data_IF_737387442330
#
_entry.id   IF_737387442330
#
_cell.length_a   1.000
_cell.length_b   1.000
_cell.length_c   1.000
_cell.angle_alpha   90.00
_cell.angle_beta   90.00
_cell.angle_gamma   90.00
#
_symmetry.space_group_name_H-M   'P 1'
#
loop_
_entity.id
_entity.type
_entity.pdbx_description
1 polymer ?
#
# COMPACT_ATOMS: atom_id res chain seq x y z
N UNK A 1 -1.02 2.78 13.61
CA UNK A 1 -0.26 3.96 14.17
C UNK A 1 -0.04 3.81 15.33
N UNK A 2 1.09 4.27 16.14
CA UNK A 2 0.53 4.67 17.77
C UNK A 2 -0.07 6.49 17.99
N UNK A 3 0.97 7.18 16.89
CA UNK A 3 1.17 8.60 16.76
C UNK A 3 0.64 9.07 15.35
N UNK A 4 -0.26 10.16 15.53
CA UNK A 4 -0.54 10.28 14.01
C UNK A 4 0.01 11.41 13.43
N UNK A 5 0.29 11.17 12.31
CA UNK A 5 1.32 11.95 11.72
C UNK A 5 0.77 12.08 10.16
N UNK A 6 1.30 13.12 10.15
CA UNK A 6 1.99 13.69 8.26
C UNK A 6 3.55 13.44 8.00
N UNK A 7 4.35 13.16 8.66
CA UNK A 7 5.30 12.91 8.07
C UNK A 7 5.68 11.90 7.68
N UNK A 8 5.82 12.03 6.20
CA UNK A 8 5.73 10.84 5.14
C UNK A 8 6.96 9.96 5.76
N UNK A 9 7.82 10.10 6.42
CA UNK A 9 8.98 9.13 6.54
C UNK A 9 9.30 8.11 7.24
N UNK A 10 8.00 9.03 8.66
CA UNK A 10 7.21 8.03 9.43
C UNK A 10 6.38 7.25 8.92
N UNK A 11 5.63 7.61 7.72
CA UNK A 11 4.42 6.70 7.20
C UNK A 11 5.01 5.89 6.77
N UNK A 12 6.03 5.92 5.71
CA UNK A 12 6.92 5.25 4.89
C UNK A 12 7.84 4.05 5.94
N UNK A 13 8.09 4.51 6.66
CA UNK A 13 8.73 3.04 7.60
C UNK A 13 7.71 2.29 8.14
N UNK A 14 6.22 2.76 8.43
CA UNK A 14 5.42 1.90 8.64
C UNK A 14 4.89 1.16 8.15
N UNK A 15 5.03 2.02 6.61
CA UNK A 15 4.45 0.83 5.11
C UNK A 15 5.32 -0.17 4.89
N UNK A 16 6.52 0.14 5.08
CA UNK A 16 7.70 -0.74 4.12
C UNK A 16 7.05 -2.02 4.87
N UNK A 17 7.23 -2.24 6.55
CA UNK A 17 6.26 -3.46 6.92
C UNK A 17 5.49 -4.20 6.53
N UNK A 18 4.57 -3.08 5.90
CA UNK A 18 3.39 -3.70 4.94
C UNK A 18 3.44 -4.71 3.95
N UNK A 19 4.64 -3.41 3.44
CA UNK A 19 5.04 -4.05 2.25
C UNK A 19 6.15 -5.47 1.88
N UNK A 20 6.51 -5.58 2.67
CA UNK A 20 7.22 -6.82 3.08
C UNK A 20 6.27 -7.96 3.52
N UNK A 21 5.47 -7.77 4.19
CA UNK A 21 4.34 -8.59 4.62
C UNK A 21 3.82 -9.11 3.44
N UNK A 22 2.95 -8.12 2.34
CA UNK A 22 2.21 -8.38 1.35
C UNK A 22 3.32 -9.17 0.14
N UNK A 23 4.42 -8.90 -0.05
CA UNK A 23 5.29 -9.21 -0.70
C UNK A 23 5.53 -10.55 -0.47
N UNK A 24 5.61 -11.10 1.09
CA UNK A 24 5.88 -12.48 1.29
C UNK A 24 4.60 -12.89 0.71
N UNK A 25 3.93 -13.11 0.78
CA UNK A 25 2.57 -13.37 0.50
C UNK A 25 2.59 -13.37 -1.39
N UNK A 26 2.21 -12.55 -1.71
CA UNK A 26 2.74 -12.90 -3.06
C UNK A 26 3.67 -13.69 -3.43
N UNK A 27 5.04 -13.64 -2.95
CA UNK A 27 6.02 -14.94 -3.37
C UNK A 27 5.49 -16.11 -3.42
N UNK A 28 4.95 -16.44 -1.61
CA UNK A 28 4.44 -18.03 -1.47
C UNK A 28 3.60 -18.38 -2.52
N UNK A 29 2.85 -17.19 -3.30
CA UNK A 29 1.22 -17.72 -3.97
C UNK A 29 2.00 -17.98 -5.68
N UNK A 30 3.16 -17.58 -6.00
CA UNK A 30 3.94 -17.60 -7.33
C UNK A 30 3.11 -16.41 -7.93
N UNK A 31 2.58 -15.71 -7.35
CA UNK A 31 1.74 -14.49 -8.34
C UNK A 31 3.04 -13.24 -8.33
N UNK A 32 2.46 -12.84 -9.69
CA UNK A 32 2.97 -11.02 -10.04
C UNK A 32 2.26 -10.34 -9.66
N UNK A 33 1.99 -8.96 -9.04
CA UNK A 33 1.11 -8.35 -9.19
C UNK A 33 1.21 -6.85 -9.93
N UNK A 34 -0.24 -5.96 -10.47
CA UNK A 34 0.07 -5.42 -11.40
C UNK A 34 -0.82 -4.11 -10.77
N UNK A 35 -1.34 -4.08 -9.91
CA UNK A 35 -2.06 -2.83 -9.05
C UNK A 35 -1.89 -2.96 -7.89
N UNK A 36 -1.35 -1.95 -7.64
CA UNK A 36 -0.85 -1.33 -6.26
C UNK A 36 -1.78 -0.29 -5.61
N UNK A 37 -2.27 -0.30 -4.27
CA UNK A 37 -3.16 0.46 -4.09
C UNK A 37 -2.59 0.87 -2.53
N UNK A 38 -2.77 1.87 -2.16
CA UNK A 38 -3.11 2.87 -0.42
C UNK A 38 -3.79 2.91 0.11
N UNK A 39 -4.36 3.04 1.63
CA UNK A 39 -5.66 3.58 1.67
C UNK A 39 -4.91 4.24 3.25
N UNK A 40 -5.61 5.56 3.09
CA UNK A 40 -5.08 6.14 4.97
C UNK A 40 -6.48 6.69 5.34
N UNK A 41 -6.55 6.39 6.90
CA UNK A 41 -7.18 6.97 7.64
C UNK A 41 -6.90 8.08 8.35
N UNK A 42 -8.14 9.34 8.03
CA UNK A 42 -7.18 10.24 8.79
C UNK A 42 -8.01 10.64 10.40
N UNK A 43 -7.08 11.76 10.93
CA UNK A 43 -7.78 11.78 12.35
C UNK A 43 -8.93 12.51 12.61
N UNK A 44 -9.44 12.60 11.37
CA UNK A 44 -11.48 13.35 11.62
C UNK A 44 -12.05 11.69 10.64
N UNK A 45 -11.62 10.52 11.03
CA UNK A 45 -11.75 9.36 10.77
C UNK A 45 -12.36 9.67 8.75
N UNK A 46 -11.54 10.13 8.20
CA UNK A 46 -12.01 10.28 6.51
C UNK A 46 -11.27 9.24 6.29
N UNK A 47 -11.53 8.55 4.74
CA UNK A 47 -10.73 7.60 4.43
C UNK A 47 -10.46 7.94 2.97
N UNK A 48 -9.16 8.13 2.29
CA UNK A 48 -8.86 7.82 1.12
C UNK A 48 -7.87 6.92 0.81
N UNK A 49 -7.88 6.83 -0.43
CA UNK A 49 -6.93 5.34 -0.91
C UNK A 49 -6.77 6.37 -2.65
N UNK A 50 -4.95 5.64 -3.43
CA UNK A 50 -5.12 5.83 -4.39
C UNK A 50 -4.32 4.57 -4.46
N UNK A 51 -4.51 4.33 -6.10
CA UNK A 51 -4.10 2.91 -6.47
C UNK A 51 -3.12 3.57 -7.70
N UNK A 52 -2.56 2.51 -8.48
CA UNK A 52 -1.81 2.66 -9.79
C UNK A 52 -1.81 1.33 -10.58
N UNK A 53 -1.61 1.75 -11.06
CA UNK A 53 -1.72 -0.01 -12.32
C UNK A 53 -0.49 0.32 -13.11
N UNK A 54 0.54 -0.76 -12.59
CA UNK A 54 1.84 -1.16 -13.43
C UNK A 54 1.52 -1.63 -14.97
N UNK A 55 2.50 -1.29 -15.67
CA UNK A 55 2.34 -2.01 -17.13
C UNK A 55 2.62 -2.83 -17.16
N UNK A 56 3.33 -3.81 -16.47
CA UNK A 56 3.78 -5.24 -16.40
C UNK A 56 3.91 -5.38 -15.26
N UNK A 57 3.38 -7.23 -15.28
CA UNK A 57 3.48 -7.70 -13.36
C UNK A 57 4.80 -7.59 -12.65
N UNK A 58 4.58 -7.28 -11.44
CA UNK A 58 6.02 -7.45 -10.51
C UNK A 58 5.58 -7.95 -9.46
N UNK A 59 6.92 -8.58 -9.17
CA UNK A 59 7.05 -9.50 -7.62
C UNK A 59 7.93 -9.06 -7.23
N UNK A 60 8.77 -7.99 -7.31
CA UNK A 60 9.81 -7.37 -6.33
C UNK A 60 9.63 -6.53 -5.50
N UNK A 61 9.95 -6.37 -4.41
CA UNK A 61 9.38 -5.74 -3.09
C UNK A 61 10.17 -4.37 -3.50
N UNK A 62 10.63 -3.81 -4.18
CA UNK A 62 11.37 -2.64 -4.13
C UNK A 62 10.79 -1.84 -5.31
N UNK A 63 9.72 -2.43 -6.14
CA UNK A 63 8.52 -2.11 -6.94
C UNK A 63 7.66 -1.50 -6.00
N UNK A 64 7.02 -2.45 -5.29
CA UNK A 64 6.34 -1.92 -4.03
C UNK A 64 6.21 -1.13 -3.57
N UNK A 65 7.71 -0.87 -2.94
CA UNK A 65 7.84 -0.43 -2.37
C UNK A 65 7.60 1.60 -2.85
N UNK A 66 8.67 1.72 -3.76
CA UNK A 66 8.56 3.31 -4.42
C UNK A 66 7.32 2.92 -5.05
N UNK A 67 6.57 2.18 -5.30
CA UNK A 67 4.78 2.57 -5.75
C UNK A 67 4.30 2.98 -4.74
N UNK A 68 4.20 2.12 -3.39
CA UNK A 68 3.50 3.26 -2.30
C UNK A 68 4.08 4.17 -1.71
N UNK A 69 5.31 4.79 -2.13
CA UNK A 69 5.63 6.00 -1.57
C UNK A 69 5.31 7.02 -2.51
N UNK A 70 5.08 6.70 -3.89
CA UNK A 70 4.92 7.35 -4.61
C UNK A 70 3.53 8.00 -4.73
N UNK A 71 2.43 6.90 -4.03
CA UNK A 71 1.14 7.34 -3.38
C UNK A 71 0.88 7.86 -2.86
N UNK A 72 1.90 7.49 -1.71
CA UNK A 72 1.70 8.42 0.23
C UNK A 72 1.86 9.52 -0.56
N UNK A 73 3.47 10.38 -1.38
CA UNK A 73 3.70 11.38 -1.49
C UNK A 73 1.97 12.16 -1.74
N UNK A 74 1.75 11.76 -3.32
CA UNK A 74 0.63 12.43 -3.80
C UNK A 74 -0.68 12.36 -3.20
N UNK A 75 -0.91 11.28 -2.18
CA UNK A 75 -2.26 11.33 -1.17
C UNK A 75 -2.12 12.22 -0.01
N UNK A 76 -0.62 13.13 0.53
CA UNK A 76 -0.28 13.87 1.66
C UNK A 76 -0.50 14.79 1.09
N UNK A 77 0.04 15.30 0.00
CA UNK A 77 0.10 16.80 -0.95
C UNK A 77 -1.36 17.64 -0.98
N UNK A 78 -2.31 16.30 -1.00
CA UNK A 78 -3.73 16.76 -1.36
C UNK A 78 -4.12 17.14 0.49
N UNK A 79 -3.97 16.76 1.35
CA UNK A 79 -4.47 16.94 2.74
C UNK A 79 -3.72 17.35 3.58
N UNK A 80 -3.76 18.13 4.73
CA UNK A 80 -3.07 18.73 5.62
C UNK A 80 -3.38 17.88 7.12
N UNK A 81 -3.95 16.32 7.07
CA UNK A 81 -5.15 16.01 8.47
C UNK A 81 -3.67 14.82 8.43
N UNK A 82 -3.61 14.49 9.65
CA UNK A 82 -2.32 13.50 10.16
C UNK A 82 -3.21 12.14 9.77
N UNK A 83 -2.47 11.73 9.63
CA UNK A 83 -2.53 9.45 9.46
C UNK A 83 -2.90 9.07 10.56
N UNK A 84 -3.84 8.18 10.89
CA UNK A 84 -4.35 7.81 11.85
C UNK A 84 -4.21 6.18 11.50
N UNK A 85 -4.50 5.74 10.38
CA UNK A 85 -3.37 4.43 9.81
C UNK A 85 -3.58 4.66 8.52
N UNK A 86 -2.86 3.32 8.39
CA UNK A 86 -2.17 3.24 6.54
C UNK A 86 -2.57 1.62 6.13
N UNK A 87 -2.65 1.48 4.92
CA UNK A 87 -2.77 -0.14 4.61
C UNK A 87 -2.46 0.06 3.08
N UNK A 88 -1.69 -1.01 3.10
CA UNK A 88 -1.63 -1.41 1.39
C UNK A 88 -2.02 -2.49 0.69
N UNK A 89 -2.39 -2.61 -0.15
CA UNK A 89 -3.61 -3.38 -1.10
C UNK A 89 -2.63 -3.72 -2.41
N UNK A 90 -1.86 -5.22 -2.66
CA UNK A 90 -1.92 -5.58 -4.17
C UNK A 90 -3.31 -6.26 -4.76
N UNK A 91 -3.17 -6.40 -6.55
CA UNK A 91 -4.47 -6.59 -6.80
C UNK A 91 -3.94 -7.01 -8.24
N UNK A 92 -5.26 -7.47 -9.65
CA UNK A 92 -4.39 -7.82 -10.73
C UNK A 92 -2.88 -8.91 -10.31
N UNK A 93 -3.68 -10.21 -10.33
CA UNK A 93 -2.11 -11.15 -10.16
C UNK A 93 -2.25 -11.82 -11.77
N UNK A 94 -0.84 -12.20 -11.99
CA UNK A 94 -0.52 -12.05 -13.45
C UNK A 94 -1.00 -13.86 -13.60
N UNK A 95 -1.24 -14.43 -12.83
CA UNK A 95 -1.63 -16.00 -12.89
C UNK A 95 -2.60 -16.35 -12.31
N UNK A 96 -3.19 -15.87 -11.51
CA UNK A 96 -4.81 -16.08 -11.08
C UNK A 96 -5.77 -15.26 -11.90
N UNK A 97 -6.09 -15.83 -12.61
CA UNK A 97 -6.82 -15.74 -13.65
C UNK A 97 -8.54 -15.87 -13.62
N UNK A 98 -8.69 -16.51 -12.73
CA UNK A 98 -10.18 -16.95 -12.14
C UNK A 98 -10.75 -16.11 -10.90
N UNK A 99 -9.81 -16.00 -9.86
CA UNK A 99 -10.18 -15.27 -9.23
C UNK A 99 -9.26 -13.99 -8.35
N UNK A 100 -10.05 -13.02 -8.32
CA UNK A 100 -9.52 -11.61 -8.62
C UNK A 100 -9.40 -11.05 -6.82
N UNK A 101 -8.20 -11.73 -6.58
CA UNK A 101 -7.84 -11.48 -4.70
C UNK A 101 -7.45 -10.36 -4.50
N UNK A 102 -7.63 -9.72 -3.56
CA UNK A 102 -6.80 -8.39 -2.85
C UNK A 102 -5.90 -8.96 -1.78
N UNK A 103 -4.66 -8.46 -2.19
CA UNK A 103 -3.76 -8.59 -0.51
C UNK A 103 -3.95 -7.57 0.14
N UNK A 104 -4.18 -7.00 1.42
CA UNK A 104 -4.09 -5.96 1.99
C UNK A 104 -3.72 -6.20 3.50
N UNK A 105 -2.75 -5.15 3.63
CA UNK A 105 -2.22 -5.50 5.23
C UNK A 105 -2.77 -3.76 5.71
N UNK A 106 -2.93 -3.95 7.21
CA UNK A 106 -3.21 -2.78 7.76
C UNK A 106 -2.18 -2.52 8.66
N UNK A 107 -1.70 -1.62 9.10
CA UNK A 107 -0.86 -1.30 10.17
C UNK A 107 -1.50 -0.26 11.12
N UNK A 108 -2.49 -0.15 12.14
CA UNK A 108 -3.51 0.50 12.76
C UNK A 108 -3.23 0.45 14.38
N UNK A 109 -4.32 1.39 14.95
CA UNK A 109 -3.43 0.93 16.94
C UNK A 109 -4.84 0.23 17.28
#
# INVERSE_FOLDING_TARGET
MKEDTRDLKVILDRTDRLCEEVHEDVRQRGLGFKSVGIIAVFIDMSIRSKSKTLDNPADELEILKRTVWELFEKLLSDSELNVRRAGVRVSNFAKEQKTQKQITSFLGN
#
